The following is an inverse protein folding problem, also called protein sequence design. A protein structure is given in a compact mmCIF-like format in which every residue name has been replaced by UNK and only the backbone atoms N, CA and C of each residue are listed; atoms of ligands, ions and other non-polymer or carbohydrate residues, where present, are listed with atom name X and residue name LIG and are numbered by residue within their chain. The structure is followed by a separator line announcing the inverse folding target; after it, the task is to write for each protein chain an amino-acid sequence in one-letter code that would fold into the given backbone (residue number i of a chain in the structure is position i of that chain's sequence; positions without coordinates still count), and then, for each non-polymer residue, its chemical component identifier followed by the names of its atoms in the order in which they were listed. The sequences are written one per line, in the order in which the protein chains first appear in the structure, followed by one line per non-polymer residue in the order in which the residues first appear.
data_IF_289197529606
#
_entry.id   IF_289197529606
#
_cell.length_a   1.000
_cell.length_b   1.000
_cell.length_c   1.000
_cell.angle_alpha   90.00
_cell.angle_beta   90.00
_cell.angle_gamma   90.00
#
_symmetry.space_group_name_H-M   'P 1'
#
loop_
_entity.id
_entity.type
_entity.pdbx_description
1 polymer ?
#
# COMPACT_ATOMS: atom_id res chain seq x y z
N UNK A 1 5.57 13.18 -1.34
CA UNK A 1 4.97 12.23 -0.86
C UNK A 1 4.63 11.32 -2.14
N UNK A 2 4.35 10.18 -1.55
CA UNK A 2 4.28 9.58 -2.65
C UNK A 2 2.54 8.66 -3.12
N UNK A 3 2.39 8.66 -4.27
CA UNK A 3 1.26 7.99 -4.24
C UNK A 3 1.68 6.60 -5.28
N UNK A 4 0.54 5.61 -4.26
CA UNK A 4 0.77 3.89 -4.80
C UNK A 4 -0.61 3.93 -5.47
N UNK A 5 -0.08 3.31 -7.23
CA UNK A 5 -1.31 3.47 -7.84
C UNK A 5 -1.71 2.06 -8.09
N UNK A 6 -3.04 1.68 -7.53
CA UNK A 6 -3.74 0.86 -8.08
C UNK A 6 -3.76 0.25 -9.60
N UNK A 7 -3.28 -0.84 -9.75
CA UNK A 7 -2.81 -1.34 -11.46
C UNK A 7 -3.50 -2.88 -11.39
N UNK A 8 -3.97 -2.66 -12.76
CA UNK A 8 -3.94 -3.71 -13.51
C UNK A 8 -3.15 -4.11 -15.02
N UNK A 9 -2.77 -5.19 -15.38
CA UNK A 9 -2.53 -4.88 -16.82
C UNK A 9 -3.63 -4.92 -18.20
N UNK A 10 -3.36 -4.52 -18.93
CA UNK A 10 -4.29 -3.99 -19.63
C UNK A 10 -5.17 -5.00 -20.25
N UNK A 11 -6.58 -5.18 -20.30
CA UNK A 11 -7.53 -5.99 -20.27
C UNK A 11 -7.88 -7.01 -19.48
N UNK A 12 -7.04 -7.25 -18.46
CA UNK A 12 -6.90 -8.46 -17.47
C UNK A 12 -7.83 -7.53 -15.76
N UNK A 13 -8.74 -6.49 -16.04
CA UNK A 13 -9.02 -5.77 -15.14
C UNK A 13 -10.00 -6.38 -14.32
N UNK A 14 -10.39 -6.39 -13.22
CA UNK A 14 -11.88 -7.24 -12.62
C UNK A 14 -12.66 -6.90 -12.93
N UNK A 15 -14.12 -7.44 -13.38
CA UNK A 15 -15.33 -6.88 -13.58
C UNK A 15 -16.08 -5.79 -13.79
N UNK A 16 -15.59 -5.00 -12.68
CA UNK A 16 -16.31 -3.68 -12.56
C UNK A 16 -15.26 -2.61 -12.61
N UNK A 17 -14.28 -2.96 -13.46
CA UNK A 17 -13.11 -1.81 -13.68
C UNK A 17 -12.90 -1.18 -14.76
N UNK A 18 -12.77 0.04 -15.12
CA UNK A 18 -12.35 0.22 -16.40
C UNK A 18 -10.45 0.25 -17.02
N UNK A 19 -10.36 0.27 -18.04
CA UNK A 19 -8.98 0.29 -18.14
C UNK A 19 -8.41 1.37 -17.77
N UNK A 20 -7.39 1.08 -17.13
CA UNK A 20 -6.46 2.30 -15.81
C UNK A 20 -5.45 2.33 -16.65
N UNK A 21 -4.49 1.58 -17.13
CA UNK A 21 -3.22 1.43 -17.67
C UNK A 21 -3.09 2.77 -18.59
N UNK A 22 -4.11 3.47 -19.22
CA UNK A 22 -3.76 4.65 -20.40
C UNK A 22 -4.25 6.09 -19.42
N UNK A 23 -4.93 5.90 -18.63
CA UNK A 23 -4.73 6.97 -17.73
C UNK A 23 -2.99 7.08 -16.60
N UNK A 24 -2.17 6.36 -16.78
CA UNK A 24 -1.03 6.14 -16.21
C UNK A 24 -0.11 7.39 -16.57
N UNK A 25 0.05 7.64 -18.05
CA UNK A 25 1.22 9.09 -18.27
C UNK A 25 0.45 10.43 -17.78
N UNK A 26 -1.45 10.52 -17.64
CA UNK A 26 -1.81 11.56 -17.07
C UNK A 26 -1.69 12.04 -16.25
N UNK A 27 -1.61 10.52 -14.93
CA UNK A 27 -1.54 10.76 -13.11
C UNK A 27 -0.14 11.03 -13.55
N UNK A 28 0.97 10.78 -14.13
CA UNK A 28 2.11 11.08 -13.75
C UNK A 28 2.53 12.46 -13.97
N UNK A 29 2.09 13.02 -15.14
CA UNK A 29 2.24 14.29 -15.26
C UNK A 29 1.39 15.08 -14.56
N UNK A 30 0.28 14.78 -13.96
CA UNK A 30 -0.65 15.38 -12.65
C UNK A 30 0.59 15.61 -11.41
N UNK A 31 1.27 14.28 -10.83
CA UNK A 31 1.92 13.85 -9.74
C UNK A 31 3.36 15.45 -10.10
N UNK A 32 3.30 15.03 -11.11
CA UNK A 32 4.64 15.97 -11.67
C UNK A 32 4.37 17.64 -11.21
N UNK A 33 3.55 18.13 -11.41
CA UNK A 33 2.90 19.48 -11.03
C UNK A 33 2.79 19.74 -9.93
N UNK A 34 2.73 19.00 -8.93
CA UNK A 34 2.66 19.09 -7.75
C UNK A 34 3.86 18.05 -6.73
N UNK A 35 5.17 18.15 -7.43
CA UNK A 35 6.34 17.37 -7.04
C UNK A 35 5.99 15.97 -6.07
N UNK A 36 5.09 15.28 -6.57
CA UNK A 36 4.45 13.86 -6.41
C UNK A 36 5.78 12.92 -6.76
N UNK A 37 5.58 11.74 -6.40
CA UNK A 37 6.33 10.55 -7.23
C UNK A 37 5.02 9.31 -7.08
N UNK A 38 4.99 8.61 -7.86
CA UNK A 38 4.22 7.40 -8.17
C UNK A 38 4.90 6.15 -8.43
N UNK A 39 4.43 4.88 -7.38
CA UNK A 39 4.93 3.91 -7.19
C UNK A 39 3.84 3.03 -7.33
N UNK A 40 3.68 1.80 -7.92
CA UNK A 40 2.76 0.87 -8.04
C UNK A 40 2.19 -0.03 -7.38
N UNK A 41 0.48 -0.37 -7.44
CA UNK A 41 0.19 -1.26 -6.12
C UNK A 41 -0.49 -2.50 -7.29
N UNK A 42 0.27 -3.46 -7.61
CA UNK A 42 -0.09 -4.31 -8.50
C UNK A 42 -1.14 -5.34 -7.95
N UNK A 43 -2.05 -5.63 -8.40
CA UNK A 43 -3.73 -6.13 -7.97
C UNK A 43 -3.75 -7.49 -8.50
N UNK A 44 -4.43 -8.29 -7.79
CA UNK A 44 -4.33 -9.47 -8.08
C UNK A 44 -5.38 -9.65 -9.84
N UNK A 45 -4.57 -10.78 -10.72
CA UNK A 45 -5.49 -10.31 -12.02
C UNK A 45 -5.43 -12.16 -12.26
N UNK A 46 -6.33 -12.62 -13.27
CA UNK A 46 -6.45 -13.60 -13.86
C UNK A 46 -5.13 -14.03 -14.39
N UNK A 47 -4.77 -15.31 -13.64
CA UNK A 47 -3.56 -15.69 -14.54
C UNK A 47 -2.14 -15.02 -14.00
N UNK A 48 -2.16 -14.16 -12.98
CA UNK A 48 -1.05 -13.78 -12.21
C UNK A 48 0.32 -15.04 -11.44
N UNK A 49 1.02 -14.51 -12.06
CA UNK A 49 2.42 -15.84 -11.34
C UNK A 49 3.59 -14.84 -11.46
N UNK A 50 4.87 -15.44 -11.50
CA UNK A 50 6.21 -14.87 -11.53
C UNK A 50 6.51 -14.50 -12.63
N UNK A 51 6.05 -15.68 -13.57
CA UNK A 51 6.32 -15.04 -15.29
C UNK A 51 5.17 -13.67 -15.62
N UNK A 52 4.27 -13.70 -15.48
CA UNK A 52 3.38 -12.71 -15.98
C UNK A 52 3.96 -11.47 -14.64
N UNK A 53 4.14 -11.32 -13.87
CA UNK A 53 4.12 -10.32 -12.75
C UNK A 53 5.75 -9.82 -13.58
N UNK A 54 6.58 -10.71 -13.75
CA UNK A 54 8.16 -10.97 -14.51
C UNK A 54 7.64 -9.72 -15.81
N UNK A 55 6.88 -9.95 -16.62
CA UNK A 55 6.31 -9.55 -17.64
C UNK A 55 6.08 -7.83 -17.57
N UNK A 56 5.17 -7.96 -16.69
CA UNK A 56 4.67 -6.56 -16.43
C UNK A 56 5.18 -5.79 -15.58
N UNK A 57 6.43 -6.13 -15.15
CA UNK A 57 7.64 -5.16 -13.81
C UNK A 57 8.11 -4.81 -15.52
N UNK A 58 8.52 -5.22 -16.40
CA UNK A 58 9.31 -5.02 -17.66
C UNK A 58 8.67 -4.01 -18.52
N UNK A 59 7.29 -4.12 -18.45
CA UNK A 59 6.22 -3.63 -18.96
C UNK A 59 6.27 -2.37 -18.25
N UNK A 60 6.04 -2.32 -17.17
CA UNK A 60 5.99 -0.76 -16.19
C UNK A 60 7.09 0.09 -16.36
N UNK A 61 8.52 -0.55 -16.09
CA UNK A 61 9.61 -0.02 -16.14
C UNK A 61 10.02 0.40 -17.47
N UNK A 62 9.54 -0.09 -18.72
CA UNK A 62 9.81 0.18 -19.93
C UNK A 62 9.18 1.32 -20.71
N UNK A 63 8.15 1.35 -20.26
CA UNK A 63 6.99 2.57 -20.80
C UNK A 63 6.77 3.74 -19.65
N UNK A 64 6.98 3.33 -18.19
CA UNK A 64 6.94 4.57 -17.32
C UNK A 64 8.26 5.16 -16.42
N UNK A 65 9.43 4.25 -16.42
CA UNK A 65 10.54 4.50 -15.85
C UNK A 65 11.69 5.03 -15.98
N UNK A 66 11.34 5.87 -17.20
CA UNK A 66 12.01 7.42 -17.77
C UNK A 66 11.08 8.45 -17.24
N UNK A 67 9.95 9.09 -16.74
CA UNK A 67 9.05 9.52 -16.26
C UNK A 67 9.78 10.52 -14.48
N UNK A 68 9.54 11.14 -14.73
CA UNK A 68 10.54 11.99 -13.44
C UNK A 68 10.01 12.06 -12.03
N UNK A 69 8.56 11.46 -12.02
CA UNK A 69 7.59 11.09 -11.04
C UNK A 69 7.50 9.98 -10.85
N UNK A 70 8.35 8.57 -11.70
CA UNK A 70 8.41 7.26 -11.72
C UNK A 70 9.26 7.45 -10.06
N UNK A 71 8.46 6.79 -9.33
CA UNK A 71 9.42 6.48 -8.14
C UNK A 71 10.17 5.45 -7.83
N UNK A 72 11.35 5.93 -7.26
CA UNK A 72 12.34 5.33 -6.81
C UNK A 72 13.05 5.38 -5.43
N UNK A 73 12.81 4.22 -5.08
CA UNK A 73 13.48 3.90 -3.59
C UNK A 73 14.72 3.95 -3.16
N UNK A 74 15.65 4.68 -2.67
CA UNK A 74 16.78 4.98 -2.10
C UNK A 74 16.99 3.51 -1.33
N UNK A 75 17.74 2.30 -1.48
CA UNK A 75 18.03 1.59 -0.67
C UNK A 75 19.90 1.82 0.39
N UNK A 76 19.92 1.03 1.41
CA UNK A 76 20.79 1.29 2.26
C UNK A 76 22.09 1.46 1.70
N UNK A 77 22.50 0.70 0.50
CA UNK A 77 23.66 0.43 -0.27
C UNK A 77 23.43 1.55 -1.58
N UNK A 78 22.72 2.59 -1.70
CA UNK A 78 22.41 3.94 -2.14
C UNK A 78 21.90 3.59 -3.33
N UNK A 79 21.33 2.36 -4.23
CA UNK A 79 20.74 2.01 -5.48
C UNK A 79 19.51 2.68 -5.15
N UNK A 80 18.85 3.36 -6.56
CA UNK A 80 17.48 3.53 -6.52
C UNK A 80 16.59 3.09 -7.61
N UNK A 81 15.78 2.27 -6.52
CA UNK A 81 15.22 1.32 -7.31
C UNK A 81 13.62 1.03 -7.57
N UNK A 82 13.06 1.33 -8.44
CA UNK A 82 11.61 1.30 -8.80
C UNK A 82 10.92 0.30 -7.28
N UNK A 83 9.78 0.89 -6.97
CA UNK A 83 8.86 0.24 -5.57
C UNK A 83 7.35 -0.45 -6.15
N UNK A 84 7.37 -1.50 -5.60
CA UNK A 84 5.88 -2.59 -5.91
C UNK A 84 5.87 -3.22 -5.02
N UNK A 85 4.42 -2.61 -4.97
CA UNK A 85 3.64 -3.23 -3.79
C UNK A 85 2.67 -4.50 -4.42
N UNK A 86 2.50 -5.68 -3.97
CA UNK A 86 2.14 -7.14 -4.65
C UNK A 86 0.91 -7.16 -3.62
N UNK A 87 -0.52 -6.74 -4.24
CA UNK A 87 -1.49 -7.16 -3.34
C UNK A 87 -1.76 -8.76 -3.54
N UNK A 88 -2.06 -8.98 -2.27
CA UNK A 88 -2.74 -10.66 -1.97
C UNK A 88 -1.36 -11.77 -2.45
N UNK A 89 0.22 -11.28 -2.48
CA UNK A 89 1.13 -12.08 -2.71
C UNK A 89 0.61 -13.31 -2.26
N UNK A 90 0.20 -13.78 -1.14
CA UNK A 90 0.12 -14.87 -0.80
C UNK A 90 -0.60 -16.17 -1.42
N UNK A 91 -1.50 -15.68 -2.96
CA UNK A 91 -1.61 -16.70 -3.58
C UNK A 91 -1.19 -17.00 -4.91
N UNK A 92 0.03 -16.63 -4.54
CA UNK A 92 1.08 -16.91 -5.57
C UNK A 92 2.42 -17.90 -4.51
N UNK A 93 2.46 -19.35 -4.89
CA UNK A 93 3.36 -19.78 -4.08
C UNK A 93 5.41 -19.33 -3.50
N UNK A 94 5.72 -19.56 -2.58
CA UNK A 94 6.64 -19.08 -2.43
C UNK A 94 8.02 -19.86 -3.15
N UNK A 95 7.86 -20.79 -3.78
CA UNK A 95 8.74 -21.40 -4.72
C UNK A 95 8.45 -20.55 -6.05
N UNK A 96 7.50 -20.03 -6.31
CA UNK A 96 7.33 -19.40 -7.62
C UNK A 96 8.28 -17.87 -7.84
N UNK A 97 7.47 -17.48 -6.63
CA UNK A 97 8.39 -16.02 -5.82
C UNK A 97 9.74 -16.27 -6.15
N UNK A 98 10.33 -16.96 -5.52
CA UNK A 98 11.75 -17.47 -5.56
C UNK A 98 12.73 -17.52 -6.70
N UNK A 99 11.56 -18.11 -8.09
CA UNK A 99 12.72 -18.22 -8.80
C UNK A 99 12.45 -16.74 -9.74
N UNK A 100 11.95 -15.66 -9.53
CA UNK A 100 11.89 -14.09 -9.70
C UNK A 100 12.53 -13.10 -8.83
N UNK A 101 12.38 -13.56 -7.45
CA UNK A 101 13.36 -12.26 -6.34
C UNK A 101 14.06 -12.49 -5.89
N UNK A 102 14.91 -14.27 -6.01
CA UNK A 102 16.05 -14.55 -5.46
C UNK A 102 16.68 -14.13 -6.49
N UNK A 103 17.90 -13.88 -5.94
CA UNK A 103 19.39 -13.69 -6.80
C UNK A 103 19.82 -15.30 -8.04
N UNK A 104 19.46 -16.59 -6.83
CA UNK A 104 19.56 -18.03 -7.41
C UNK A 104 18.17 -18.37 -8.28
N UNK A 105 17.43 -17.68 -8.76
CA UNK A 105 16.31 -17.64 -8.99
C UNK A 105 16.22 -18.31 -10.40
N UNK A 106 15.53 -19.40 -11.12
CA UNK A 106 15.60 -19.79 -12.32
C UNK A 106 15.28 -18.73 -13.71
N UNK A 107 14.30 -17.37 -13.30
CA UNK A 107 14.17 -16.04 -13.93
C UNK A 107 14.28 -15.09 -13.32
N UNK A 108 15.23 -14.67 -12.33
CA UNK A 108 15.49 -13.83 -11.15
C UNK A 108 15.24 -12.44 -11.99
N UNK A 109 14.84 -11.74 -11.65
CA UNK A 109 15.05 -9.74 -11.66
C UNK A 109 16.46 -9.06 -11.23
N UNK A 110 16.60 -9.76 -9.86
CA UNK A 110 17.50 -9.39 -9.49
C UNK A 110 19.00 -9.19 -10.18
N UNK A 111 19.55 -7.62 -9.94
CA UNK A 111 21.02 -7.08 -10.95
C UNK A 111 20.53 -7.12 -12.35
N UNK A 112 18.93 -7.03 -12.63
CA UNK A 112 18.82 -6.70 -14.58
C UNK A 112 18.44 -5.25 -13.96
N UNK A 113 17.89 -4.59 -15.24
CA UNK A 113 17.34 -3.40 -15.39
C UNK A 113 16.50 -3.56 -15.20
N UNK A 114 15.05 -4.66 -15.21
CA UNK A 114 14.06 -4.62 -13.83
C UNK A 114 14.29 -4.99 -12.61
N UNK A 115 15.20 -4.49 -11.78
CA UNK A 115 15.12 -4.90 -10.49
C UNK A 115 14.48 -3.85 -9.46
N UNK A 116 13.99 -4.42 -8.50
CA UNK A 116 12.90 -3.43 -7.44
C UNK A 116 13.09 -4.10 -6.14
N UNK A 117 12.21 -3.00 -5.22
CA UNK A 117 11.75 -3.22 -4.03
C UNK A 117 10.23 -4.21 -3.91
N UNK A 118 10.32 -5.26 -3.90
CA UNK A 118 8.98 -5.52 -3.81
C UNK A 118 8.49 -6.29 -2.37
N UNK A 119 7.19 -5.76 -2.46
CA UNK A 119 6.64 -4.86 -1.18
C UNK A 119 5.53 -6.16 -1.35
N UNK A 120 5.36 -7.45 -0.38
CA UNK A 120 4.66 -8.82 0.22
C UNK A 120 3.62 -8.28 0.68
N UNK A 121 2.19 -8.71 0.66
CA UNK A 121 1.08 -8.70 1.58
C UNK A 121 1.22 -9.57 2.71
N UNK A 122 1.38 -9.01 3.93
CA UNK A 122 0.96 -10.10 5.11
C UNK A 122 -0.22 -9.66 5.70
N UNK A 123 -0.81 -11.68 6.10
CA UNK A 123 -2.54 -11.19 6.39
C UNK A 123 -2.27 -12.33 7.66
N UNK A 124 -1.72 -13.03 7.02
CA UNK A 124 -1.47 -14.25 8.82
C UNK A 124 -0.03 -14.53 9.24
N UNK A 125 0.43 -14.83 10.53
CA UNK A 125 1.45 -14.63 11.41
C UNK A 125 2.37 -16.08 9.97
N UNK A 126 1.77 -17.00 9.51
CA UNK A 126 2.46 -18.20 8.63
C UNK A 126 3.04 -17.03 7.03
N UNK A 127 2.69 -15.96 6.85
CA UNK A 127 3.17 -15.35 5.83
C UNK A 127 4.31 -14.32 5.93
N UNK A 128 4.77 -15.01 7.38
CA UNK A 128 6.09 -13.83 7.73
C UNK A 128 7.50 -15.15 6.99
N UNK A 129 7.29 -16.05 7.17
CA UNK A 129 8.18 -16.56 6.54
C UNK A 129 8.09 -16.83 5.31
N UNK A 130 6.49 -17.63 4.58
CA UNK A 130 6.19 -17.17 3.09
C UNK A 130 6.94 -16.12 2.28
N UNK A 131 6.82 -15.01 3.09
CA UNK A 131 7.17 -13.33 2.15
C UNK A 131 8.91 -13.50 2.48
N UNK A 132 9.86 -14.24 3.48
CA UNK A 132 10.99 -14.14 3.52
C UNK A 132 11.45 -15.25 2.29
N UNK A 133 11.05 -16.15 2.34
CA UNK A 133 11.35 -17.71 0.98
C UNK A 133 11.33 -17.14 -0.16
N UNK A 134 10.08 -16.11 -0.06
CA UNK A 134 9.53 -15.66 -1.44
C UNK A 134 10.53 -14.71 -1.97
N UNK A 135 11.79 -14.15 -1.58
CA UNK A 135 12.84 -13.49 -1.47
C UNK A 135 12.32 -11.68 -2.24
N UNK A 136 11.32 -11.37 -1.13
CA UNK A 136 10.60 -9.93 -1.28
C UNK A 136 11.66 -9.16 -0.44
N UNK A 137 11.66 -7.73 -0.53
CA UNK A 137 12.60 -6.70 -0.06
C UNK A 137 12.17 -6.05 1.37
N UNK A 138 10.65 -6.33 1.24
CA UNK A 138 9.51 -6.23 2.79
C UNK A 138 7.81 -6.59 2.39
N UNK A 139 7.02 -6.27 3.48
CA UNK A 139 6.48 -6.46 3.77
C UNK A 139 5.36 -5.33 3.89
N UNK A 140 3.85 -5.51 4.11
CA UNK A 140 2.93 -4.50 4.29
C UNK A 140 1.38 -5.17 4.58
N UNK A 141 0.79 -4.23 5.40
CA UNK A 141 -0.58 -4.36 5.98
C UNK A 141 -1.81 -4.44 5.11
N UNK A 142 -1.82 -3.06 4.43
CA UNK A 142 -3.18 -2.89 3.44
C UNK A 142 -4.35 -2.58 4.40
N UNK A 143 -5.14 -3.27 5.06
CA UNK A 143 -6.39 -3.21 5.72
C UNK A 143 -6.58 -2.29 6.82
N UNK A 144 -7.16 -0.90 6.65
CA UNK A 144 -7.77 -0.38 7.41
C UNK A 144 -8.28 -0.62 8.87
N UNK A 145 -8.89 -2.25 8.59
CA UNK A 145 -9.68 -2.27 9.67
C UNK A 145 -8.91 -2.51 10.82
N UNK A 146 -8.38 -2.62 12.15
CA UNK A 146 -7.51 -2.94 13.02
C UNK A 146 -8.26 -4.76 13.56
N UNK A 147 -8.00 -5.92 13.69
CA UNK A 147 -8.11 -6.69 13.94
C UNK A 147 -8.89 -7.14 12.50
N UNK A 148 -8.46 -7.27 11.48
CA UNK A 148 -9.38 -7.91 10.37
C UNK A 148 -8.27 -9.20 10.16
N UNK A 149 -6.98 -8.48 10.17
CA UNK A 149 -5.62 -9.52 9.84
C UNK A 149 -4.76 -9.53 11.29
N UNK A 150 -3.79 -10.58 11.05
CA UNK A 150 -3.05 -11.01 11.77
C UNK A 150 -1.96 -9.51 11.74
N UNK A 151 -1.95 -9.38 10.04
CA UNK A 151 -0.87 -7.80 9.27
C UNK A 151 -1.47 -6.25 10.14
N UNK A 152 -3.15 -6.43 9.85
CA UNK A 152 -3.86 -4.98 10.21
C UNK A 152 -4.01 -5.32 11.85
N UNK A 153 -3.52 -6.00 12.79
CA UNK A 153 -3.74 -5.88 13.86
C UNK A 153 -2.56 -5.18 14.74
N UNK A 154 -2.73 -3.84 15.15
CA UNK A 154 -1.93 -2.93 15.48
C UNK A 154 -0.95 -3.63 16.82
N UNK A 155 -1.55 -4.58 17.23
CA UNK A 155 -0.73 -5.16 18.74
C UNK A 155 0.08 -6.50 17.94
N UNK A 156 0.02 -6.63 16.65
CA UNK A 156 0.85 -7.64 16.04
C UNK A 156 2.08 -6.83 15.54
N UNK A 157 1.86 -5.32 15.49
CA UNK A 157 3.15 -4.29 14.77
C UNK A 157 4.76 -4.76 15.61
N UNK A 158 4.62 -4.64 16.60
CA UNK A 158 6.14 -5.42 17.14
C UNK A 158 6.83 -6.09 16.72
N UNK A 159 5.98 -7.53 17.02
CA UNK A 159 6.57 -8.51 16.43
C UNK A 159 6.75 -8.45 14.76
N UNK A 160 5.86 -8.09 13.98
CA UNK A 160 6.29 -8.08 12.74
C UNK A 160 7.47 -7.16 12.60
N UNK A 161 7.89 -5.73 13.21
CA UNK A 161 8.80 -5.19 13.12
C UNK A 161 9.88 -6.23 13.42
N UNK A 162 10.38 -6.77 14.65
CA UNK A 162 10.58 -7.34 15.20
C UNK A 162 11.67 -8.59 13.70
N UNK A 163 10.61 -9.36 13.31
CA UNK A 163 10.38 -10.66 12.50
C UNK A 163 11.57 -9.76 11.32
N UNK A 164 10.84 -8.59 10.76
CA UNK A 164 11.24 -8.00 10.13
C UNK A 164 13.46 -7.53 9.59
N UNK A 165 13.20 -6.93 10.92
CA UNK A 165 14.52 -6.03 11.40
C UNK A 165 15.70 -7.36 11.68
N UNK A 166 15.39 -8.61 12.26
CA UNK A 166 16.00 -10.05 12.10
C UNK A 166 16.15 -10.62 10.61
N UNK A 167 15.73 -10.02 9.86
CA UNK A 167 15.63 -11.03 8.54
C UNK A 167 16.53 -9.81 7.46
N UNK A 168 16.44 -8.02 7.36
CA UNK A 168 16.75 -7.17 6.75
C UNK A 168 15.67 -7.36 5.81
N UNK A 169 14.26 -7.46 6.47
CA UNK A 169 13.07 -6.37 5.53
C UNK A 169 12.58 -5.45 5.76
N UNK A 170 11.96 -4.70 5.30
CA UNK A 170 11.20 -3.51 5.22
C UNK A 170 10.10 -3.47 5.87
N UNK A 171 9.36 -3.28 7.08
CA UNK A 171 8.46 -2.95 7.05
C UNK A 171 7.56 -1.81 7.00
N UNK A 172 6.38 -2.26 6.68
CA UNK A 172 5.59 -0.85 6.06
C UNK A 172 4.33 -0.69 6.73
N UNK A 173 3.72 -0.76 7.54
CA UNK A 173 2.71 -0.56 8.06
C UNK A 173 1.49 0.31 7.36
N UNK A 174 0.46 0.07 7.23
CA UNK A 174 -0.98 0.39 6.44
C UNK A 174 -1.92 0.72 7.41
N UNK A 175 -2.26 2.11 7.56
CA UNK A 175 -3.30 2.94 8.57
C UNK A 175 -4.38 3.30 7.66
N UNK A 176 -5.29 3.32 8.25
CA UNK A 176 -6.57 4.16 8.12
C UNK A 176 -7.76 5.00 8.60
N UNK A 177 -8.49 5.68 8.23
CA UNK A 177 -9.17 6.57 9.00
C UNK A 177 -10.57 5.98 9.49
N UNK A 178 -10.76 4.51 9.23
CA UNK A 178 -11.94 3.99 9.52
C UNK A 178 -12.25 3.01 8.37
N UNK A 179 -13.59 2.50 8.60
CA UNK A 179 -13.84 1.52 7.80
C UNK A 179 -15.38 1.04 7.20
N UNK A 180 -16.13 1.15 6.43
CA UNK A 180 -17.43 0.80 6.28
C UNK A 180 -17.91 0.23 4.56
N UNK A 181 -18.28 -0.75 4.33
CA UNK A 181 -18.19 -1.46 3.24
C UNK A 181 -19.42 -1.94 3.20
N UNK A 182 -20.27 -1.49 3.88
CA UNK A 182 -21.89 -2.44 4.00
C UNK A 182 -23.00 -2.10 2.98
N UNK A 183 -22.20 -0.77 1.99
CA UNK A 183 -23.16 -0.56 1.19
C UNK A 183 -23.32 -1.88 -0.27
N UNK A 184 -21.99 -2.21 -0.61
CA UNK A 184 -22.09 -3.12 -1.34
C UNK A 184 -21.45 -4.71 -1.00
N UNK A 185 -21.13 -4.86 0.79
CA UNK A 185 -21.18 -6.21 1.51
C UNK A 185 -21.93 -5.67 2.74
N UNK A 186 -23.13 -5.89 2.75
CA UNK A 186 -23.77 -5.83 3.51
C UNK A 186 -23.88 -6.39 5.11
N UNK A 187 -22.77 -7.74 4.35
CA UNK A 187 -22.96 -9.17 5.24
C UNK A 187 -21.41 -8.27 6.06
N UNK A 188 -20.63 -7.17 5.80
CA UNK A 188 -19.43 -7.65 6.17
C UNK A 188 -18.96 -6.48 7.49
N UNK A 189 -20.62 -6.13 7.93
CA UNK A 189 -20.41 -4.76 8.97
C UNK A 189 -19.40 -5.06 10.83
N UNK A 190 -19.20 -6.36 10.73
CA UNK A 190 -18.45 -7.16 11.70
C UNK A 190 -16.99 -6.22 11.96
N UNK A 191 -16.53 -5.84 10.19
CA UNK A 191 -15.53 -5.40 10.13
C UNK A 191 -15.22 -3.56 10.00
N UNK A 192 -16.82 -2.75 10.35
CA UNK A 192 -17.00 -1.38 10.44
C UNK A 192 -16.20 -0.88 11.43
N UNK A 193 -15.66 0.05 10.79
CA UNK A 193 -14.97 1.19 12.37
C UNK A 193 -15.02 2.44 11.95
N UNK A 194 -15.58 3.12 13.39
CA UNK A 194 -16.35 4.05 13.19
C UNK A 194 -14.86 5.32 13.02
N UNK A 195 -14.65 5.97 12.66
CA UNK A 195 -13.60 7.09 12.42
C UNK A 195 -13.34 8.12 14.14
N UNK A 196 -14.54 7.50 14.33
CA UNK A 196 -14.79 8.53 15.92
C UNK A 196 -13.96 10.55 15.95
N UNK A 197 -14.42 11.14 14.84
CA UNK A 197 -13.87 12.63 14.16
C UNK A 197 -12.41 12.26 14.20
N UNK A 198 -11.68 11.24 13.70
CA UNK A 198 -10.41 11.26 13.47
C UNK A 198 -9.25 10.61 14.47
N UNK A 199 -10.09 10.12 15.29
CA UNK A 199 -9.64 9.29 16.69
C UNK A 199 -8.70 7.86 16.32
N UNK A 200 -9.74 7.55 15.74
CA UNK A 200 -9.56 6.07 15.12
C UNK A 200 -7.85 6.54 13.99
N UNK A 201 -8.35 6.99 13.60
CA UNK A 201 -7.02 7.19 12.51
C UNK A 201 -5.55 7.33 13.46
N UNK A 202 -5.61 8.51 14.58
CA UNK A 202 -4.74 9.03 14.96
C UNK A 202 -4.09 8.02 15.60
N UNK A 203 -4.64 6.99 16.52
CA UNK A 203 -4.61 5.82 17.17
C UNK A 203 -3.90 4.49 16.08
N UNK A 204 -4.30 4.90 15.36
CA UNK A 204 -3.75 3.84 14.28
C UNK A 204 -2.26 4.28 13.53
N UNK A 205 -1.93 5.68 13.47
CA UNK A 205 -1.20 6.64 13.32
C UNK A 205 0.44 6.51 14.37
N UNK A 206 -0.28 6.57 15.61
CA UNK A 206 0.29 6.77 17.00
C UNK A 206 0.96 5.27 16.95
N UNK A 207 0.47 4.31 17.02
CA UNK A 207 0.44 2.57 16.77
C UNK A 207 1.48 2.53 15.81
N UNK A 208 1.65 2.97 14.66
CA UNK A 208 2.71 2.96 13.56
C UNK A 208 3.94 3.60 13.92
N UNK A 209 4.22 4.65 14.48
CA UNK A 209 5.14 5.12 14.90
C UNK A 209 5.70 4.63 16.11
N UNK A 210 5.33 3.93 16.72
CA UNK A 210 6.01 2.77 18.07
C UNK A 210 6.53 1.99 17.38
N UNK A 211 6.69 1.26 16.12
CA UNK A 211 7.22 0.55 15.95
C UNK A 211 8.41 1.26 14.55
N UNK A 212 8.73 1.91 14.89
CA UNK A 212 9.38 3.22 14.24
C UNK A 212 9.81 2.75 12.85
N UNK A 213 8.74 2.35 11.53
CA UNK A 213 9.18 2.06 10.58
C UNK A 213 9.72 3.08 9.61
N UNK A 214 10.34 2.75 8.22
CA UNK A 214 11.22 3.28 7.61
C UNK A 214 10.17 4.18 6.57
N UNK A 215 8.74 3.89 6.21
CA UNK A 215 7.67 4.14 5.58
C UNK A 215 6.49 3.97 6.17
N UNK A 216 5.36 4.64 6.48
CA UNK A 216 3.96 4.27 6.59
C UNK A 216 2.91 4.19 5.25
N UNK A 217 2.00 3.48 4.90
CA UNK A 217 1.44 3.65 4.01
C UNK A 217 0.30 4.14 4.78
N UNK A 218 -0.83 4.97 3.72
CA UNK A 218 -2.28 5.01 4.35
C UNK A 218 -2.77 4.22 3.23
N UNK A 219 -4.21 3.62 3.81
CA UNK A 219 -4.86 3.05 3.22
C UNK A 219 -6.57 3.94 3.75
N UNK A 220 -6.87 4.91 2.44
CA UNK A 220 -6.13 5.32 1.58
C UNK A 220 -6.59 6.56 0.90
N UNK A 221 -6.02 7.01 -0.03
CA UNK A 221 -6.72 8.31 -0.74
C UNK A 221 -8.22 8.31 -1.11
N UNK A 222 -8.64 7.48 -1.82
CA UNK A 222 -9.94 7.45 -2.23
C UNK A 222 -10.65 5.89 -2.51
N UNK A 223 -10.25 4.85 -1.92
CA UNK A 223 -11.22 3.62 -1.90
C UNK A 223 -12.07 3.93 -1.25
N UNK A 224 -13.37 4.87 -1.96
CA UNK A 224 -14.86 5.31 -1.60
C UNK A 224 -15.48 4.11 -1.03
N UNK A 225 -15.25 2.80 -1.94
CA UNK A 225 -16.09 1.40 -1.96
C UNK A 225 -16.00 1.29 -0.14
N UNK A 226 -15.29 0.80 0.32
CA UNK A 226 -14.48 0.71 1.72
C UNK A 226 -15.05 1.39 2.64
N UNK A 227 -14.89 2.68 2.69
CA UNK A 227 -15.17 3.85 3.50
C UNK A 227 -13.56 4.36 4.25
N UNK A 228 -12.37 3.77 3.69
CA UNK A 228 -11.23 4.25 3.68
C UNK A 228 -10.67 5.20 3.19
N UNK A 229 -11.28 5.95 2.60
CA UNK A 229 -10.62 7.51 1.34
C UNK A 229 -10.51 8.49 2.90
N UNK A 230 -9.40 9.25 2.66
CA UNK A 230 -9.30 10.68 3.07
C UNK A 230 -9.27 11.68 2.66
N UNK A 231 -9.46 11.06 1.05
CA UNK A 231 -10.22 12.56 0.35
C UNK A 231 -11.14 13.14 0.79
N UNK A 232 -11.66 14.65 0.43
CA UNK A 232 -13.15 15.29 0.96
C UNK A 232 -13.94 14.77 0.79
N UNK A 233 -14.66 14.77 2.07
CA UNK A 233 -16.34 13.89 1.86
C UNK A 233 -17.08 15.40 2.35
N UNK A 234 -17.99 15.67 1.82
CA UNK A 234 -19.40 16.36 2.01
C UNK A 234 -20.71 16.03 2.97
N UNK A 235 -21.63 16.33 3.25
CA UNK A 235 -22.53 15.78 3.89
C UNK A 235 -23.18 15.97 2.71
N UNK A 236 -24.28 14.56 2.02
CA UNK A 236 -24.84 14.62 1.33
C UNK A 236 -26.41 13.57 1.57
N UNK A 237 -27.31 13.90 1.13
CA UNK A 237 -28.72 13.47 1.38
C UNK A 237 -29.43 13.10 0.35
N UNK A 238 -30.14 12.12 -0.16
CA UNK A 238 -30.85 11.79 -1.10
C UNK A 238 -32.51 10.82 -0.68
N UNK A 239 -33.55 10.88 -1.25
CA UNK A 239 -34.92 10.31 -0.83
C UNK A 239 -34.60 8.91 -0.09
N UNK A 240 -33.49 7.83 -0.75
CA UNK A 240 -33.11 6.48 -0.75
C UNK A 240 -32.40 6.07 0.50
N UNK A 241 -31.25 7.15 1.09
CA UNK A 241 -30.18 6.93 1.20
C UNK A 241 -29.29 8.68 2.14
N UNK A 242 -29.21 8.55 3.29
CA UNK A 242 -28.45 9.54 4.18
C UNK A 242 -26.76 9.39 4.03
N UNK A 243 -26.01 9.73 3.10
CA UNK A 243 -24.18 9.80 3.59
C UNK A 243 -23.69 9.49 4.38
N UNK A 244 -22.70 8.98 5.18
CA UNK A 244 -21.67 9.08 6.32
C UNK A 244 -20.86 10.86 5.92
N UNK A 245 -20.28 11.50 6.56
CA UNK A 245 -20.14 12.60 6.78
C UNK A 245 -18.53 12.95 7.56
N UNK A 246 -17.74 13.51 7.89
CA UNK A 246 -16.60 14.21 8.56
C UNK A 246 -17.08 15.05 9.74
N UNK A 247 -19.13 15.86 9.50
CA UNK A 247 -19.40 16.76 10.88
C UNK A 247 -18.80 16.31 12.15
N UNK A 248 -19.11 17.11 12.87
CA UNK A 248 -19.33 18.62 12.48
C UNK A 248 -17.45 19.29 12.12
N UNK A 249 -16.62 18.39 11.77
CA UNK A 249 -15.46 18.72 11.06
C UNK A 249 -16.00 19.40 9.44
N UNK A 250 -14.73 20.03 8.86
CA UNK A 250 -14.29 20.39 7.47
C UNK A 250 -14.51 19.03 7.35
N UNK A 251 -14.70 19.26 5.40
CA UNK A 251 -14.13 18.36 4.43
C UNK A 251 -12.79 17.54 4.44
N UNK A 252 -11.78 18.55 4.93
CA UNK A 252 -10.89 18.11 4.61
C UNK A 252 -9.83 17.71 6.18
N UNK A 253 -10.75 17.40 6.79
CA UNK A 253 -10.07 16.91 8.61
C UNK A 253 -9.10 15.61 8.07
N UNK A 254 -9.29 15.07 7.59
CA UNK A 254 -8.51 13.66 7.22
C UNK A 254 -7.27 14.31 6.63
N UNK A 255 -7.19 14.93 5.87
CA UNK A 255 -5.84 15.97 4.79
C UNK A 255 -5.18 15.98 5.78
N UNK A 256 -5.86 16.92 6.96
CA UNK A 256 -5.11 18.14 7.99
C UNK A 256 -4.45 17.04 9.10
N UNK A 257 -5.04 15.80 9.83
CA UNK A 257 -4.47 14.60 10.44
C UNK A 257 -3.20 14.31 9.33
N UNK A 258 -3.46 13.73 8.21
CA UNK A 258 -2.34 13.21 7.51
C UNK A 258 -1.10 14.25 7.76
N UNK A 259 -1.42 15.39 7.30
CA UNK A 259 -0.11 16.39 7.22
C UNK A 259 0.66 16.21 8.54
N UNK A 260 -0.75 16.84 9.80
CA UNK A 260 -0.36 17.12 10.93
C UNK A 260 0.97 15.53 11.28
N UNK A 261 0.33 14.03 11.04
CA UNK A 261 1.29 13.26 11.67
C UNK A 261 2.35 13.27 10.72
N UNK A 262 2.12 13.40 9.51
CA UNK A 262 3.78 13.12 8.27
C UNK A 262 4.28 13.97 8.79
N UNK A 263 4.69 15.72 9.45
CA UNK A 263 5.03 16.64 10.03
C UNK A 263 5.76 15.63 11.12
N UNK A 264 5.35 14.94 11.90
CA UNK A 264 5.24 14.25 13.31
C UNK A 264 6.37 13.03 13.06
N UNK A 265 6.05 12.47 11.83
CA UNK A 265 6.57 10.88 11.81
C UNK A 265 7.88 11.63 11.07
N UNK A 266 8.05 12.73 9.96
CA UNK A 266 9.40 13.21 9.86
C UNK A 266 10.10 13.61 10.91
N UNK A 267 9.97 14.18 12.05
CA UNK A 267 10.65 15.03 13.43
C UNK A 267 11.14 13.50 14.00
N UNK A 268 10.25 12.52 14.39
CA UNK A 268 10.57 11.27 15.29
C UNK A 268 11.90 10.38 14.40
N UNK A 269 11.42 10.33 12.92
CA UNK A 269 12.56 9.62 11.62
C UNK A 269 14.15 10.22 12.22
N UNK A 270 13.92 11.78 12.08
CA UNK A 270 15.40 12.36 12.39
C UNK A 270 16.21 12.06 13.49
N UNK A 271 15.13 12.17 14.92
CA UNK A 271 15.71 11.61 16.44
C UNK A 271 15.84 10.12 16.10
N UNK A 272 15.34 9.20 15.43
CA UNK A 272 16.01 8.04 14.82
C UNK A 272 17.14 8.06 14.50
N UNK A 273 17.70 8.52 13.74
CA UNK A 273 18.59 8.32 13.10
C UNK A 273 19.87 9.18 13.92
N UNK A 274 19.63 9.56 14.85
CA UNK A 274 21.16 10.26 15.63
C UNK A 274 21.13 9.17 16.58
#
# INVERSE_FOLDING_TARGET
GVLVLSWYPSGLEDENSEQMDDLVPAILDAADKYSLKVAFHILPYMGRNDHTVSENIKYIVDKYGSHSTFYKYRTSTGRLLPMFYIYDSYLTLPAAWANLLTSSGSHSIRNTPYDGVFIGLIVEEKHKQDILESGFDGLYTYFASNGFSFGSSHQNWKIIKNFCDSNNLMFIPSVGPGYIDTRIRPWNNHNTRNRVSGKYYETALHAALTVRPEIISITSFNEWHEGTQIEKAVPKKTAQYTYLDYLPHEPNLYLELTHKWAEHFCKEKEQWLM
#
